data_IF_795633097435
#
_entry.id   IF_795633097435
#
_cell.length_a   1.000
_cell.length_b   1.000
_cell.length_c   1.000
_cell.angle_alpha   90.00
_cell.angle_beta   90.00
_cell.angle_gamma   90.00
#
_symmetry.space_group_name_H-M   'P 1'
#
loop_
_entity.id
_entity.type
_entity.pdbx_description
1 polymer ?
#
# COMPACT_ATOMS: atom_id res chain seq x y z
N UNK A 1 -36.72 -31.27 10.85
CA UNK A 1 -36.58 -30.23 10.69
C UNK A 1 -36.33 -29.34 9.07
N UNK A 2 -37.08 -28.36 8.86
CA UNK A 2 -37.54 -28.70 7.62
C UNK A 2 -36.17 -27.69 7.00
N UNK A 3 -36.20 -28.10 4.97
CA UNK A 3 -35.88 -27.65 4.36
C UNK A 3 -36.49 -26.41 4.27
N UNK A 4 -35.64 -25.32 4.37
CA UNK A 4 -36.00 -23.50 3.52
C UNK A 4 -35.73 -23.60 2.14
N UNK A 5 -36.54 -23.66 1.40
CA UNK A 5 -36.63 -23.77 -0.58
C UNK A 5 -35.82 -22.64 -0.50
N UNK A 6 -34.94 -23.07 -1.77
CA UNK A 6 -33.85 -22.30 -2.55
C UNK A 6 -34.67 -21.10 -2.98
N UNK A 7 -35.91 -20.81 -2.35
CA UNK A 7 -36.93 -18.79 -3.30
C UNK A 7 -36.90 -18.43 -2.32
N UNK A 8 -36.32 -18.25 -0.89
CA UNK A 8 -36.38 -17.16 -0.09
C UNK A 8 -34.52 -16.69 -0.06
N UNK A 9 -33.48 -17.55 -0.61
CA UNK A 9 -32.43 -17.06 -0.51
C UNK A 9 -31.91 -15.83 -1.94
N UNK A 10 -33.04 -15.76 -3.20
CA UNK A 10 -32.91 -15.35 -3.89
C UNK A 10 -33.53 -13.49 -3.34
N UNK A 11 -33.67 -13.14 -2.40
CA UNK A 11 -34.21 -11.84 -2.21
C UNK A 11 -33.66 -10.89 -1.24
N UNK A 12 -32.13 -11.29 -1.47
CA UNK A 12 -32.06 -10.36 -0.17
C UNK A 12 -30.13 -10.17 -0.53
N UNK A 13 -29.73 -9.75 -2.04
CA UNK A 13 -28.59 -9.34 -2.18
C UNK A 13 -28.55 -8.76 -3.67
N UNK A 14 -27.92 -7.35 -3.13
CA UNK A 14 -27.87 -6.79 -4.16
C UNK A 14 -26.93 -7.19 -5.24
N UNK A 15 -28.00 -6.91 -6.72
CA UNK A 15 -27.40 -7.04 -7.85
C UNK A 15 -25.91 -7.04 -8.96
N UNK A 16 -24.86 -6.69 -7.79
CA UNK A 16 -23.56 -5.94 -8.19
C UNK A 16 -22.85 -7.50 -7.88
N UNK A 17 -22.94 -8.20 -6.93
CA UNK A 17 -22.39 -9.27 -6.69
C UNK A 17 -21.71 -10.40 -7.96
N UNK A 18 -22.77 -10.20 -8.97
CA UNK A 18 -22.51 -10.96 -10.41
C UNK A 18 -21.47 -10.92 -11.24
N UNK A 19 -20.87 -9.85 -11.68
CA UNK A 19 -20.31 -9.67 -12.56
C UNK A 19 -18.76 -10.27 -12.16
N UNK A 20 -17.97 -10.49 -10.90
CA UNK A 20 -17.11 -10.74 -10.18
C UNK A 20 -16.50 -12.33 -10.64
N UNK A 21 -17.94 -13.01 -10.68
CA UNK A 21 -17.63 -14.43 -10.49
C UNK A 21 -17.64 -15.17 -12.23
N UNK A 22 -16.89 -14.53 -12.91
CA UNK A 22 -16.26 -15.28 -14.48
C UNK A 22 -15.16 -15.45 -14.68
N UNK A 23 -13.91 -15.70 -13.95
CA UNK A 23 -12.81 -15.61 -14.41
C UNK A 23 -11.96 -16.61 -13.18
N UNK A 24 -12.59 -17.34 -12.25
CA UNK A 24 -12.12 -18.08 -11.58
C UNK A 24 -11.73 -19.38 -12.41
N UNK A 25 -10.72 -19.30 -12.80
CA UNK A 25 -10.36 -21.08 -13.62
C UNK A 25 -9.86 -21.83 -12.47
N UNK A 26 -10.61 -23.03 -11.94
CA UNK A 26 -10.54 -24.10 -11.32
C UNK A 26 -9.30 -24.94 -12.39
N UNK A 27 -8.08 -24.69 -12.41
CA UNK A 27 -7.12 -25.86 -12.22
C UNK A 27 -6.41 -27.01 -11.17
N UNK A 28 -7.19 -28.19 -10.93
CA UNK A 28 -6.90 -28.90 -10.12
C UNK A 28 -6.61 -29.09 -8.40
N UNK A 29 -7.56 -27.53 -8.27
CA UNK A 29 -8.08 -27.21 -6.90
C UNK A 29 -7.40 -26.50 -6.16
N UNK A 30 -6.62 -25.54 -7.18
CA UNK A 30 -6.01 -24.43 -6.45
C UNK A 30 -6.59 -22.81 -7.42
N UNK A 31 -6.66 -22.09 -6.45
CA UNK A 31 -7.27 -20.72 -7.31
C UNK A 31 -6.28 -20.32 -7.67
N UNK A 32 -5.47 -20.19 -9.10
CA UNK A 32 -4.46 -19.67 -9.70
C UNK A 32 -4.72 -18.23 -9.99
N UNK A 33 -4.69 -17.49 -9.01
CA UNK A 33 -4.81 -16.06 -9.23
C UNK A 33 -3.26 -15.03 -9.88
N UNK A 34 -3.72 -14.22 -11.33
CA UNK A 34 -2.93 -13.48 -11.89
C UNK A 34 -2.15 -13.03 -10.86
N UNK A 35 -0.62 -13.28 -11.39
CA UNK A 35 0.00 -12.55 -10.81
C UNK A 35 0.35 -10.56 -10.44
N UNK A 36 -0.38 -9.96 -11.61
CA UNK A 36 -0.81 -8.64 -11.46
C UNK A 36 -2.30 -8.56 -10.36
N UNK A 37 -3.06 -9.04 -10.27
CA UNK A 37 -3.80 -9.19 -9.17
C UNK A 37 -3.34 -9.67 -7.63
N UNK A 38 -2.24 -10.66 -7.76
CA UNK A 38 -1.77 -11.06 -6.51
C UNK A 38 -0.86 -9.44 -6.15
N UNK A 39 0.01 -9.04 -6.98
CA UNK A 39 0.36 -7.31 -6.71
C UNK A 39 -0.20 -6.69 -6.06
N UNK A 40 -1.43 -5.99 -7.07
CA UNK A 40 -2.37 -5.03 -6.60
C UNK A 40 -3.11 -5.12 -5.43
N UNK A 41 -3.83 -6.79 -4.96
CA UNK A 41 -3.94 -6.88 -3.45
C UNK A 41 -3.20 -7.13 -2.43
N UNK A 42 -1.61 -6.91 -2.86
CA UNK A 42 -0.32 -6.97 -1.75
C UNK A 42 -0.37 -5.46 -1.44
N UNK A 43 -0.61 -4.64 -2.74
CA UNK A 43 -0.27 -3.11 -2.11
C UNK A 43 -1.27 -2.26 -1.40
N UNK A 44 -2.68 -2.87 -2.14
CA UNK A 44 -3.99 -2.28 -1.17
C UNK A 44 -3.80 -2.26 0.24
N UNK A 45 -3.13 -4.02 0.65
CA UNK A 45 -2.87 -4.51 1.80
C UNK A 45 -2.10 -3.74 2.96
N UNK A 46 -0.88 -2.88 1.61
CA UNK A 46 0.44 -2.20 2.15
C UNK A 46 -0.13 -0.88 2.68
N UNK A 47 -1.06 -0.06 1.93
CA UNK A 47 -1.90 0.89 2.06
C UNK A 47 -2.53 1.19 2.99
N UNK A 48 -4.05 0.15 3.14
CA UNK A 48 -4.20 -0.04 4.57
C UNK A 48 -3.54 0.30 6.00
N UNK A 49 -2.62 -0.57 5.90
CA UNK A 49 -1.51 -1.00 7.07
C UNK A 49 -0.65 0.27 7.52
N UNK A 50 -0.36 0.91 6.38
CA UNK A 50 -0.24 2.33 6.63
C UNK A 50 -0.55 3.50 6.58
N UNK A 51 -1.86 3.47 6.24
CA UNK A 51 -2.82 4.53 7.18
C UNK A 51 -3.37 3.99 8.54
N UNK A 52 -3.75 2.65 8.78
CA UNK A 52 -3.88 2.46 10.77
C UNK A 52 -2.52 2.57 11.24
N UNK A 53 -1.49 3.38 10.59
CA UNK A 53 -0.07 3.07 11.40
C UNK A 53 0.79 2.31 11.87
N UNK A 54 2.05 2.58 12.07
CA UNK A 54 2.77 1.68 12.46
C UNK A 54 3.64 2.36 13.62
N UNK A 55 4.18 2.04 14.64
CA UNK A 55 5.20 2.39 15.53
C UNK A 55 6.60 1.80 15.16
N UNK A 56 7.44 2.76 15.05
CA UNK A 56 8.79 2.97 14.73
C UNK A 56 9.58 3.65 15.68
N UNK A 57 10.72 2.97 15.18
CA UNK A 57 11.84 4.11 16.27
C UNK A 57 12.58 5.44 15.02
N UNK A 58 11.94 6.17 15.38
CA UNK A 58 13.08 7.28 14.46
C UNK A 58 14.19 7.87 14.92
N UNK A 59 15.25 7.06 13.90
CA UNK A 59 16.90 7.28 14.32
C UNK A 59 16.89 8.74 14.07
N UNK A 60 17.92 9.74 14.41
CA UNK A 60 18.60 10.68 14.69
C UNK A 60 19.88 11.01 14.65
N UNK A 61 20.77 11.75 14.20
CA UNK A 61 22.67 11.65 14.46
C UNK A 61 22.27 11.79 16.00
N UNK A 62 23.60 11.21 16.71
CA UNK A 62 24.00 11.24 18.28
C UNK A 62 22.81 11.61 19.39
N UNK A 63 21.51 11.11 18.84
CA UNK A 63 20.27 10.91 19.57
C UNK A 63 20.10 9.39 19.87
N UNK A 64 19.01 9.32 21.21
CA UNK A 64 18.52 7.92 21.25
C UNK A 64 17.41 7.93 20.17
N UNK A 65 17.04 6.81 20.01
CA UNK A 65 16.08 6.61 18.96
C UNK A 65 14.72 6.80 19.15
N UNK A 66 13.78 7.63 18.55
CA UNK A 66 12.57 7.77 19.81
C UNK A 66 11.13 7.01 18.62
N UNK A 67 10.66 6.47 19.68
CA UNK A 67 9.35 5.51 19.27
C UNK A 67 8.41 6.50 18.85
N UNK A 68 7.71 6.85 17.87
CA UNK A 68 7.13 7.58 17.16
C UNK A 68 5.76 6.53 16.00
N UNK A 69 4.39 6.86 15.99
CA UNK A 69 3.41 6.20 15.40
C UNK A 69 3.25 6.98 13.72
N UNK A 70 4.39 6.04 12.80
CA UNK A 70 4.01 6.74 11.49
C UNK A 70 2.64 6.30 10.97
N UNK A 71 2.39 6.94 10.16
CA UNK A 71 0.87 6.80 9.21
C UNK A 71 1.03 7.53 8.34
N UNK A 72 0.57 7.01 6.87
CA UNK A 72 -0.25 7.30 5.30
C UNK A 72 -1.70 7.99 5.73
N UNK A 73 -1.42 9.73 5.31
CA UNK A 73 -2.70 10.16 5.53
C UNK A 73 -3.85 9.59 4.36
N UNK A 74 -5.21 9.71 4.54
CA UNK A 74 -6.28 9.25 4.33
C UNK A 74 -5.96 9.66 2.75
N UNK A 75 -5.44 10.42 2.08
CA UNK A 75 -5.40 11.04 0.20
C UNK A 75 -4.34 9.96 0.22
N UNK A 76 -3.48 9.30 0.71
CA UNK A 76 -2.16 8.80 0.01
C UNK A 76 -0.97 9.81 -0.26
N UNK A 77 -0.95 11.26 0.07
CA UNK A 77 -0.39 12.26 0.23
C UNK A 77 0.73 12.37 0.69
N UNK A 78 0.65 11.90 1.63
CA UNK A 78 2.03 12.03 2.42
C UNK A 78 2.20 11.21 3.77
N UNK A 79 3.28 10.75 4.36
CA UNK A 79 3.32 10.12 5.52
C UNK A 79 3.55 10.98 6.90
N UNK A 80 2.85 11.28 7.91
CA UNK A 80 2.77 12.06 9.03
C UNK A 80 3.47 10.84 10.47
N UNK A 81 3.97 11.74 11.37
CA UNK A 81 4.16 10.98 12.87
C UNK A 81 3.49 11.41 13.87
N UNK A 82 3.46 11.07 14.96
CA UNK A 82 3.18 11.59 16.13
C UNK A 82 3.67 10.76 17.29
N UNK A 83 3.79 11.13 18.57
CA UNK A 83 3.40 12.53 18.97
C UNK A 83 4.95 13.70 18.26
N UNK A 84 4.64 14.50 18.04
CA UNK A 84 5.66 15.87 17.33
C UNK A 84 5.30 17.23 18.12
N UNK A 85 6.31 17.50 18.59
CA UNK A 85 6.73 18.77 18.75
C UNK A 85 6.73 20.39 17.98
N UNK A 86 7.13 20.24 16.59
CA UNK A 86 6.56 20.60 15.75
C UNK A 86 6.05 19.95 14.74
N UNK A 87 4.83 19.39 14.88
CA UNK A 87 4.23 18.74 14.41
C UNK A 87 3.72 19.21 12.45
N UNK A 88 4.02 20.40 11.90
CA UNK A 88 4.24 20.81 10.68
C UNK A 88 5.12 20.12 9.56
N UNK A 89 6.23 19.84 10.57
CA UNK A 89 7.58 19.82 10.47
C UNK A 89 7.38 17.84 10.39
N UNK A 90 6.23 17.32 10.68
CA UNK A 90 6.46 16.00 10.98
C UNK A 90 5.62 15.68 9.59
N UNK A 91 6.07 15.30 8.97
CA UNK A 91 5.42 14.97 7.62
C UNK A 91 6.36 15.18 6.27
N UNK A 92 6.35 14.28 5.62
CA UNK A 92 7.31 13.79 3.93
C UNK A 92 6.03 13.97 3.13
N UNK A 93 5.78 14.59 2.32
CA UNK A 93 5.01 14.74 1.14
C UNK A 93 5.14 13.35 0.07
N UNK A 94 4.84 12.82 -0.22
CA UNK A 94 5.08 11.64 -1.58
C UNK A 94 6.03 11.75 -2.55
N UNK A 95 5.32 13.71 -3.00
CA UNK A 95 5.73 14.39 -4.03
C UNK A 95 7.29 14.67 -3.91
N UNK A 96 7.61 14.85 -2.79
CA UNK A 96 9.02 14.95 -2.13
C UNK A 96 9.78 13.62 -1.70
N UNK A 97 9.39 12.45 -2.08
CA UNK A 97 10.10 11.29 -2.41
C UNK A 97 10.90 11.12 -3.41
N UNK A 98 12.17 10.92 -3.02
CA UNK A 98 13.43 10.66 -4.15
C UNK A 98 13.64 9.20 -3.67
N UNK A 99 14.11 8.71 -2.85
CA UNK A 99 14.53 7.44 -2.35
C UNK A 99 14.24 6.42 -0.95
N UNK A 100 13.85 5.10 -0.96
CA UNK A 100 13.78 4.20 -0.32
C UNK A 100 14.81 3.22 -0.36
N UNK A 101 15.63 3.08 0.12
CA UNK A 101 16.62 2.04 0.87
C UNK A 101 16.41 1.29 2.09
N UNK A 102 16.38 -0.33 1.68
CA UNK A 102 16.07 -1.28 2.90
C UNK A 102 17.43 -1.44 3.71
N UNK A 103 17.37 -2.02 4.71
CA UNK A 103 18.98 -2.01 5.62
C UNK A 103 18.95 -1.08 6.22
N UNK A 104 20.81 -0.80 6.53
CA UNK A 104 20.99 0.01 7.31
C UNK A 104 22.66 0.49 6.37
N UNK A 105 21.74 1.54 5.38
CA UNK A 105 22.45 1.67 4.41
C UNK A 105 22.98 3.06 4.60
N UNK A 106 22.37 3.89 5.39
CA UNK A 106 22.35 5.42 6.05
C UNK A 106 23.47 5.70 6.90
N UNK A 107 24.18 6.76 6.97
CA UNK A 107 25.51 7.03 7.87
C UNK A 107 24.73 6.95 9.54
N UNK A 108 23.62 7.00 9.57
CA UNK A 108 23.27 7.24 11.37
C UNK A 108 22.87 5.53 11.68
N UNK A 109 22.56 4.48 10.41
CA UNK A 109 23.02 2.98 11.22
C UNK A 109 24.18 3.18 11.18
N UNK A 110 25.27 3.21 10.26
CA UNK A 110 26.61 2.83 10.71
C UNK A 110 27.24 3.19 11.55
N UNK A 111 27.12 4.25 12.49
CA UNK A 111 26.99 5.32 13.50
C UNK A 111 26.79 4.47 14.80
N UNK A 112 25.83 4.04 14.97
CA UNK A 112 24.94 2.66 15.74
C UNK A 112 25.42 1.72 16.16
N UNK A 113 26.74 1.40 15.56
CA UNK A 113 27.43 -0.05 15.78
C UNK A 113 26.85 -1.35 14.62
N UNK A 114 27.64 -2.15 14.59
CA UNK A 114 27.24 -3.74 14.16
C UNK A 114 26.18 -4.38 14.76
N UNK A 115 25.17 -4.47 14.58
CA UNK A 115 24.35 -5.67 15.74
C UNK A 115 23.08 -4.72 16.22
N UNK A 116 23.49 -3.30 16.54
CA UNK A 116 22.23 -3.15 17.14
C UNK A 116 21.00 -3.47 16.55
N UNK A 117 20.53 -3.32 15.26
CA UNK A 117 19.04 -3.66 14.78
C UNK A 117 19.42 -4.78 13.48
N UNK A 118 18.02 -5.58 13.52
CA UNK A 118 18.28 -6.56 11.96
C UNK A 118 17.88 -5.39 11.16
N UNK A 119 19.10 -5.85 10.03
CA UNK A 119 18.75 -5.25 8.90
C UNK A 119 17.47 -5.14 8.22
N UNK A 120 16.72 -6.48 8.40
CA UNK A 120 15.30 -6.77 7.40
C UNK A 120 14.51 -5.86 8.13
N UNK A 121 14.80 -5.11 9.77
CA UNK A 121 13.74 -4.38 9.96
C UNK A 121 14.26 -2.68 10.10
N UNK A 122 14.95 -2.68 9.24
CA UNK A 122 15.61 -1.31 9.03
C UNK A 122 15.42 -0.60 7.48
N UNK A 123 15.11 0.67 7.67
CA UNK A 123 15.01 1.30 6.08
C UNK A 123 15.07 2.76 6.29
N UNK A 124 15.32 3.40 5.23
CA UNK A 124 15.85 5.08 5.49
C UNK A 124 14.88 5.63 4.12
N UNK A 125 13.91 6.59 4.34
CA UNK A 125 13.05 7.35 3.28
C UNK A 125 14.22 8.62 2.94
N UNK A 126 14.27 9.40 1.74
CA UNK A 126 14.95 9.95 1.57
C UNK A 126 14.15 11.04 0.53
N UNK A 127 13.67 12.23 0.90
CA UNK A 127 13.20 13.09 0.43
C UNK A 127 13.09 14.72 0.65
N UNK A 128 13.00 15.58 -0.38
CA UNK A 128 13.34 16.99 -0.81
C UNK A 128 14.06 16.94 -1.06
N UNK A 129 14.55 18.61 -1.61
CA UNK A 129 15.79 19.14 -2.39
C UNK A 129 17.34 19.18 -2.12
N UNK A 130 17.63 18.79 -0.58
CA UNK A 130 18.46 18.63 0.13
C UNK A 130 18.94 16.98 0.30
N UNK A 131 17.87 16.05 0.46
CA UNK A 131 18.90 14.60 0.64
C UNK A 131 18.69 14.56 2.08
N UNK A 132 17.54 14.99 2.57
CA UNK A 132 16.84 14.51 3.82
C UNK A 132 16.52 13.52 4.07
N UNK A 133 17.21 12.78 5.03
CA UNK A 133 16.52 11.54 5.34
C UNK A 133 16.20 11.02 6.26
N UNK A 134 15.31 10.28 6.84
CA UNK A 134 14.11 9.93 7.93
C UNK A 134 14.38 8.37 8.20
N UNK A 135 15.75 8.01 9.18
CA UNK A 135 15.71 6.50 9.22
C UNK A 135 14.99 5.77 10.49
N UNK A 136 14.70 4.74 10.04
CA UNK A 136 13.49 4.24 10.62
C UNK A 136 13.62 2.34 11.17
N UNK A 137 13.61 1.83 12.17
CA UNK A 137 13.28 0.64 12.51
C UNK A 137 11.88 0.51 13.18
N UNK A 138 11.46 -1.02 12.35
CA UNK A 138 9.99 -1.55 12.76
C UNK A 138 10.33 -2.66 13.95
N UNK A 139 9.09 -2.95 14.39
CA UNK A 139 9.41 -4.01 15.28
C UNK A 139 9.79 -5.14 14.55
N UNK A 140 9.43 -5.22 13.51
CA UNK A 140 9.69 -6.65 12.84
C UNK A 140 9.24 -6.71 11.44
N UNK A 141 10.06 -7.48 10.66
CA UNK A 141 10.77 -7.30 9.24
C UNK A 141 9.53 -7.62 8.13
N UNK A 142 8.25 -7.87 8.73
CA UNK A 142 7.04 -7.53 7.61
C UNK A 142 6.27 -6.42 7.62
N UNK A 143 6.48 -5.48 8.92
CA UNK A 143 6.20 -4.08 8.93
C UNK A 143 6.94 -2.83 8.36
N UNK A 144 8.62 -3.49 8.07
CA UNK A 144 9.29 -2.73 7.03
C UNK A 144 9.24 -3.14 5.89
N UNK A 145 8.97 -4.60 5.31
CA UNK A 145 8.71 -4.38 3.78
C UNK A 145 7.50 -4.30 3.17
N UNK A 146 5.97 -3.64 4.41
CA UNK A 146 4.95 -3.65 3.82
C UNK A 146 5.28 -1.75 3.82
N UNK A 147 6.27 -1.22 4.48
CA UNK A 147 6.11 0.21 4.25
C UNK A 147 6.67 0.52 3.43
N UNK A 148 8.31 -0.25 3.31
CA UNK A 148 9.04 0.21 1.87
C UNK A 148 8.47 -0.54 0.33
N UNK A 149 7.82 -1.81 0.27
CA UNK A 149 6.93 -1.89 -0.67
C UNK A 149 5.54 -0.45 -1.15
N UNK A 150 4.61 -0.07 0.00
CA UNK A 150 4.05 0.44 -0.14
C UNK A 150 4.50 2.36 -0.55
N UNK A 151 5.56 2.84 0.04
CA UNK A 151 6.31 3.99 -0.66
C UNK A 151 7.23 3.67 -1.89
N UNK A 152 7.40 2.61 -2.35
CA UNK A 152 7.89 2.69 -3.41
C UNK A 152 7.22 2.82 -4.44
N UNK A 153 5.74 2.05 -4.53
CA UNK A 153 4.68 2.02 -5.61
C UNK A 153 4.19 3.74 -5.26
N UNK A 154 3.98 4.60 -4.26
CA UNK A 154 3.66 5.64 -4.57
C UNK A 154 4.24 6.29 -4.93
N UNK A 155 6.17 6.18 -4.91
CA UNK A 155 7.38 6.83 -5.60
C UNK A 155 6.99 6.60 -7.05
N UNK A 156 6.83 5.04 -7.10
CA UNK A 156 6.52 4.56 -8.87
C UNK A 156 5.29 5.89 -10.30
N UNK A 157 5.15 6.73 -8.43
CA UNK A 157 3.49 7.44 -9.14
C UNK A 157 2.25 6.68 -9.06
N UNK A 158 1.19 6.63 -8.54
CA UNK A 158 0.21 6.07 -8.73
C UNK A 158 0.00 6.01 -10.43
N UNK A 159 0.84 4.69 -10.97
CA UNK A 159 0.82 4.83 -12.54
C UNK A 159 -0.72 5.07 -13.21
N UNK A 160 -1.57 5.97 -12.65
CA UNK A 160 -3.27 5.82 -13.28
C UNK A 160 -3.56 4.63 -13.15
N UNK A 161 -3.41 3.64 -12.42
CA UNK A 161 -4.78 2.58 -12.18
C UNK A 161 -5.85 2.93 -11.55
N UNK A 162 -5.92 4.08 -11.21
CA UNK A 162 -6.88 4.53 -10.87
C UNK A 162 -7.97 4.93 -12.38
N UNK A 163 -6.78 5.00 -13.62
CA UNK A 163 -7.34 5.01 -14.28
C UNK A 163 -7.69 3.77 -15.40
N UNK A 164 -7.24 3.04 -14.64
CA UNK A 164 -7.65 1.31 -15.19
C UNK A 164 -9.38 1.22 -14.80
N UNK A 165 -9.53 1.38 -13.69
CA UNK A 165 -11.13 1.43 -13.36
C UNK A 165 -12.07 2.56 -14.52
N UNK A 166 -11.22 3.60 -15.27
CA UNK A 166 -11.52 3.79 -16.23
C UNK A 166 -11.68 3.21 -17.70
N UNK A 167 -10.84 2.21 -17.89
CA UNK A 167 -10.77 1.86 -19.42
C UNK A 167 -11.79 0.50 -19.49
N UNK A 168 -12.50 0.05 -18.01
CA UNK A 168 -13.29 -1.20 -17.94
C UNK A 168 -14.34 -0.49 -18.65
N UNK A 169 -14.74 0.81 -18.42
CA UNK A 169 -15.81 1.65 -19.00
C UNK A 169 -16.73 2.04 -19.99
N UNK A 170 -15.44 1.72 -21.32
CA UNK A 170 -15.34 2.19 -22.91
C UNK A 170 -15.87 0.85 -23.69
N UNK A 171 -15.31 -0.18 -22.61
CA UNK A 171 -15.29 -1.78 -23.93
C UNK A 171 -16.99 -2.03 -23.76
N UNK A 172 -17.85 -1.73 -22.82
CA UNK A 172 -19.00 -2.20 -22.70
C UNK A 172 -20.51 -1.19 -23.36
N UNK A 173 -19.80 -0.12 -24.06
CA UNK A 173 -21.04 0.90 -24.47
C UNK A 173 -20.73 0.46 -26.01
N UNK A 174 -20.90 -0.66 -26.60
CA UNK A 174 -22.08 -0.87 -27.85
C UNK A 174 -23.01 -1.30 -27.49
N UNK A 175 -24.45 0.05 -27.20
CA UNK A 175 -25.56 -0.70 -27.37
C UNK A 175 -25.97 -0.56 -28.74
N UNK A 176 -26.80 -2.27 -28.97
CA UNK A 176 -27.40 -3.06 -29.82
C UNK A 176 -28.02 -1.83 -30.56
N UNK A 177 -27.44 -1.29 -31.91
CA UNK A 177 -28.18 -0.59 -33.10
C UNK A 177 -27.71 -0.56 -34.19
N UNK A 178 -27.35 -2.24 -34.95
CA UNK A 178 -27.51 -1.61 -36.20
C UNK A 178 -28.84 -2.59 -37.08
N UNK A 179 -29.65 -1.97 -36.64
CA UNK A 179 -31.48 -2.08 -37.91
C UNK A 179 -30.96 -0.92 -38.49
N UNK A 180 -30.66 -1.94 -40.04
CA UNK A 180 -31.71 -0.83 -40.95
C UNK A 180 -30.96 0.07 -41.67
N UNK A 181 -30.48 0.10 -42.55
CA UNK A 181 -30.64 1.06 -43.67
C UNK A 181 -29.76 1.45 -44.86
N UNK A 182 -30.42 0.62 -46.42
CA UNK A 182 -29.83 0.42 -47.33
C UNK A 182 -28.78 -0.72 -47.72
#
# INVERSE_FOLDING_TARGET
>A
MELLSESVARSIMPAAASQFARRIYHVGGSVAMPHKCRLAYSVERCMSVMQSGTQMVKLKNGSKGLVRLFYLDEHRSCIRWRPSRKSEKAKITIDSLYKVTEGRQSDIFHRHGEGSFDPACCFTIYHGNHMESVDLVTSNTEEARTWVTGLRYLMAGISDEDSLAKRQRTHDQYPFLCYRWM
#
